data_IF_328455144997
#
_entry.id   IF_328455144997
#
_cell.length_a   1.000
_cell.length_b   1.000
_cell.length_c   1.000
_cell.angle_alpha   90.00
_cell.angle_beta   90.00
_cell.angle_gamma   90.00
#
_symmetry.space_group_name_H-M   'P 1'
#
loop_
_entity.id
_entity.type
_entity.pdbx_description
1 polymer ?
#
# COMPACT_ATOMS: atom_id res chain seq x y z
N UNK A 1 -3.67 -18.46 -15.97
CA UNK A 1 -4.60 -17.94 -15.27
C UNK A 1 -6.00 -17.86 -15.78
N UNK A 2 -7.25 -18.35 -15.17
CA UNK A 2 -8.39 -17.81 -15.41
C UNK A 2 -8.72 -16.71 -14.72
N UNK A 3 -8.63 -15.57 -15.25
CA UNK A 3 -9.17 -14.63 -14.78
C UNK A 3 -10.64 -14.50 -14.71
N UNK A 4 -11.55 -14.26 -13.84
CA UNK A 4 -13.15 -14.63 -13.78
C UNK A 4 -13.34 -13.24 -14.92
N UNK A 5 -13.28 -13.38 -16.22
CA UNK A 5 -13.43 -12.06 -16.89
C UNK A 5 -14.33 -11.00 -16.43
N UNK A 6 -15.71 -11.57 -16.02
CA UNK A 6 -16.75 -11.10 -15.31
C UNK A 6 -16.47 -9.81 -14.54
N UNK A 7 -15.32 -10.52 -13.46
CA UNK A 7 -15.06 -9.57 -12.51
C UNK A 7 -13.78 -8.48 -12.61
N UNK A 8 -12.85 -9.11 -13.52
CA UNK A 8 -12.15 -7.76 -14.37
C UNK A 8 -12.99 -6.85 -15.08
N UNK A 9 -14.13 -7.35 -16.02
CA UNK A 9 -14.72 -6.18 -16.47
C UNK A 9 -15.65 -5.39 -16.08
N UNK A 10 -15.94 -5.46 -14.97
CA UNK A 10 -16.66 -4.32 -13.72
C UNK A 10 -15.42 -4.01 -13.01
N UNK A 11 -14.67 -4.24 -12.71
CA UNK A 11 -13.37 -3.46 -12.15
C UNK A 11 -13.08 -2.44 -13.14
N UNK A 12 -12.88 -3.08 -14.14
CA UNK A 12 -11.94 -2.06 -15.65
C UNK A 12 -13.28 -0.78 -16.03
N UNK A 13 -14.33 -1.38 -16.11
CA UNK A 13 -15.33 -0.23 -16.48
C UNK A 13 -15.45 0.95 -15.28
N UNK A 14 -15.34 0.63 -14.03
CA UNK A 14 -15.46 1.45 -13.14
C UNK A 14 -13.59 2.07 -13.00
N UNK A 15 -13.08 1.49 -13.09
CA UNK A 15 -11.20 2.50 -13.40
C UNK A 15 -11.31 2.91 -14.87
N UNK A 16 -12.03 3.29 -16.09
CA UNK A 16 -11.94 3.47 -17.29
C UNK A 16 -12.78 4.54 -17.20
N UNK A 17 -13.75 4.89 -16.76
CA UNK A 17 -14.83 6.06 -15.97
C UNK A 17 -13.54 7.07 -14.71
N UNK A 18 -12.79 6.74 -14.09
CA UNK A 18 -11.91 7.33 -13.82
C UNK A 18 -10.74 8.05 -14.25
N UNK A 19 -9.73 7.11 -15.12
CA UNK A 19 -8.77 7.25 -15.99
C UNK A 19 -9.40 6.53 -17.23
N UNK A 20 -9.77 7.19 -18.58
CA UNK A 20 -10.03 6.97 -19.53
C UNK A 20 -9.20 6.49 -20.59
N UNK A 21 -7.70 6.86 -19.87
CA UNK A 21 -6.77 6.93 -21.19
C UNK A 21 -5.66 5.09 -20.62
N UNK A 22 -6.51 4.53 -19.89
CA UNK A 22 -6.07 3.23 -19.10
C UNK A 22 -6.05 2.20 -20.65
N UNK A 23 -5.29 1.42 -20.72
CA UNK A 23 -4.89 0.49 -21.65
C UNK A 23 -5.45 -0.82 -21.14
N UNK A 24 -6.18 -1.38 -21.69
CA UNK A 24 -7.12 -2.60 -21.73
C UNK A 24 -6.26 -3.61 -21.18
N UNK A 25 -5.65 -3.91 -22.92
CA UNK A 25 -4.98 -5.03 -22.67
C UNK A 25 -3.62 -4.84 -21.69
N UNK A 26 -3.12 -4.00 -21.62
CA UNK A 26 -2.30 -3.88 -20.24
C UNK A 26 -2.65 -3.64 -18.83
N UNK A 27 -4.09 -3.82 -18.56
CA UNK A 27 -4.49 -3.88 -17.57
C UNK A 27 -5.09 -5.72 -17.67
N UNK A 28 -5.09 -6.33 -18.33
CA UNK A 28 -5.58 -7.72 -18.39
C UNK A 28 -3.79 -8.34 -17.85
N UNK A 29 -3.25 -8.12 -18.95
CA UNK A 29 -1.35 -8.38 -18.61
C UNK A 29 -1.06 -8.38 -17.54
N UNK A 30 -1.50 -7.21 -16.60
CA UNK A 30 -1.20 -6.81 -15.65
C UNK A 30 -1.82 -7.49 -14.31
N UNK A 31 -3.12 -7.85 -14.46
CA UNK A 31 -3.90 -8.61 -13.40
C UNK A 31 -3.80 -9.89 -13.71
N UNK A 32 -3.49 -10.40 -14.71
CA UNK A 32 -2.82 -11.63 -14.70
C UNK A 32 -1.28 -12.19 -14.13
N UNK A 33 -0.12 -11.31 -14.15
CA UNK A 33 0.86 -11.60 -13.80
C UNK A 33 0.71 -11.44 -12.12
N UNK A 34 0.00 -10.26 -11.70
CA UNK A 34 -0.78 -10.14 -10.03
C UNK A 34 -0.85 -11.32 -9.53
N UNK A 35 -1.82 -11.86 -10.63
CA UNK A 35 -2.34 -12.94 -9.56
C UNK A 35 -1.79 -14.39 -9.62
N UNK A 36 -1.05 -14.43 -10.68
CA UNK A 36 0.04 -15.23 -10.93
C UNK A 36 0.78 -15.14 -9.17
N UNK A 37 1.23 -13.97 -9.07
CA UNK A 37 2.05 -14.03 -8.20
C UNK A 37 1.78 -13.59 -6.70
N UNK A 38 0.44 -13.42 -6.92
CA UNK A 38 -0.56 -13.78 -5.54
C UNK A 38 -0.60 -15.08 -5.14
N UNK A 39 -1.05 -15.98 -6.43
CA UNK A 39 -1.31 -17.51 -5.87
C UNK A 39 -0.01 -18.32 -5.54
N UNK A 40 0.94 -17.65 -6.48
CA UNK A 40 2.67 -18.41 -5.79
C UNK A 40 2.92 -18.22 -4.64
N UNK A 41 2.06 -17.66 -3.90
CA UNK A 41 2.35 -17.05 -2.57
C UNK A 41 3.70 -16.55 -1.99
N UNK A 42 4.25 -15.70 -3.03
CA UNK A 42 5.65 -15.52 -2.20
C UNK A 42 6.40 -15.10 -1.08
N UNK A 43 5.52 -15.37 0.06
CA UNK A 43 5.86 -15.23 1.23
C UNK A 43 6.19 -13.22 1.28
N UNK A 44 5.35 -12.72 0.36
CA UNK A 44 5.53 -11.16 0.14
C UNK A 44 4.00 -10.77 0.66
N UNK A 45 4.43 -9.50 0.80
CA UNK A 45 3.03 -9.00 1.23
C UNK A 45 2.30 -8.04 0.08
N UNK A 46 1.17 -8.03 -0.06
CA UNK A 46 0.05 -7.51 -1.34
C UNK A 46 1.02 -6.33 -2.42
N UNK A 47 0.99 -5.56 -1.33
CA UNK A 47 1.87 -4.53 -1.74
C UNK A 47 2.99 -4.49 -2.36
N UNK A 48 3.98 -5.25 -2.04
CA UNK A 48 5.13 -5.73 -3.16
C UNK A 48 4.93 -6.71 -4.52
N UNK A 49 4.37 -7.44 -3.71
CA UNK A 49 3.10 -8.23 -5.41
C UNK A 49 2.50 -7.08 -6.31
N UNK A 50 2.47 -6.43 -5.95
CA UNK A 50 1.85 -5.08 -6.81
C UNK A 50 2.84 -4.30 -6.99
N UNK A 51 3.69 -4.34 -6.48
CA UNK A 51 5.26 -3.65 -7.38
C UNK A 51 5.67 -3.84 -8.37
N UNK A 52 5.71 -5.23 -7.88
CA UNK A 52 6.28 -6.16 -8.57
C UNK A 52 5.53 -6.77 -10.20
N UNK A 53 4.28 -6.31 -9.93
CA UNK A 53 3.49 -6.91 -11.24
C UNK A 53 3.53 -5.44 -12.15
N UNK A 54 3.84 -3.94 -11.20
CA UNK A 54 3.92 -3.16 -11.89
C UNK A 54 5.38 -2.94 -12.53
N UNK A 55 6.47 -3.58 -11.90
CA UNK A 55 7.73 -2.82 -12.90
C UNK A 55 7.45 -4.25 -13.72
N UNK A 56 7.18 -5.55 -14.05
CA UNK A 56 7.06 -6.71 -14.81
C UNK A 56 6.20 -5.83 -15.84
N UNK A 57 5.18 -4.93 -15.97
CA UNK A 57 4.27 -4.29 -16.47
C UNK A 57 4.81 -3.41 -17.69
N UNK A 58 6.04 -2.77 -17.45
CA UNK A 58 6.93 -1.55 -17.55
C UNK A 58 5.95 -0.35 -17.58
N UNK A 59 5.09 -0.72 -16.14
CA UNK A 59 4.23 0.80 -15.61
C UNK A 59 4.93 1.73 -14.45
N UNK A 60 5.90 2.53 -15.18
CA UNK A 60 6.79 3.16 -14.35
C UNK A 60 6.49 4.62 -14.18
N UNK A 61 5.90 4.85 -14.68
CA UNK A 61 5.28 6.51 -14.33
C UNK A 61 4.89 6.39 -13.33
N UNK A 62 4.92 7.64 -12.81
CA UNK A 62 3.43 7.37 -11.54
C UNK A 62 2.29 7.81 -11.90
N UNK A 63 1.74 8.63 -12.93
CA UNK A 63 1.01 8.94 -13.58
C UNK A 63 0.04 7.19 -14.50
N UNK A 64 0.76 6.89 -14.80
CA UNK A 64 0.13 5.74 -15.46
C UNK A 64 0.19 4.68 -14.41
N UNK A 65 1.01 4.11 -12.97
CA UNK A 65 0.40 3.43 -12.16
C UNK A 65 -0.77 3.99 -11.50
N UNK A 66 -1.17 4.65 -11.50
CA UNK A 66 -2.44 4.78 -10.65
C UNK A 66 -3.31 4.23 -10.77
N UNK A 67 -3.57 4.13 -11.99
CA UNK A 67 -5.05 3.81 -13.07
C UNK A 67 -4.95 2.13 -12.56
N UNK A 68 -3.92 1.06 -12.45
CA UNK A 68 -3.63 0.43 -12.39
C UNK A 68 -3.40 -0.41 -10.77
N UNK A 69 -3.39 0.87 -9.99
CA UNK A 69 -3.37 0.34 -8.33
C UNK A 69 -4.77 -0.04 -8.00
N UNK A 70 -5.45 1.47 -8.20
CA UNK A 70 -7.03 1.06 -8.02
C UNK A 70 -7.49 -0.03 -8.81
N UNK A 71 -7.17 -0.52 -10.15
CA UNK A 71 -7.74 -2.14 -10.79
C UNK A 71 -7.69 -2.77 -9.86
N UNK A 72 -6.13 -2.94 -9.49
CA UNK A 72 -5.92 -3.87 -8.67
C UNK A 72 -6.60 -3.76 -7.16
N UNK A 73 -6.81 -2.91 -6.40
CA UNK A 73 -7.57 -2.50 -5.38
C UNK A 73 -9.02 -2.86 -5.56
N UNK A 74 -9.95 -2.72 -6.95
CA UNK A 74 -11.09 -3.20 -6.73
C UNK A 74 -11.38 -4.59 -7.17
N UNK A 75 -10.18 -5.34 -8.24
CA UNK A 75 -10.59 -5.97 -8.39
C UNK A 75 -9.79 -7.66 -7.49
N UNK A 76 -8.63 -7.26 -6.84
CA UNK A 76 -7.87 -8.01 -5.56
C UNK A 76 -8.82 -7.67 -4.05
N UNK A 77 -9.21 -6.73 -4.41
CA UNK A 77 -9.06 -5.96 -3.09
C UNK A 77 -11.00 -6.63 -2.37
N UNK A 78 -11.30 -6.90 -3.44
CA UNK A 78 -12.61 -7.67 -2.93
C UNK A 78 -12.11 -8.86 -1.85
N UNK A 79 -11.04 -9.38 -1.91
CA UNK A 79 -10.58 -10.49 -1.51
C UNK A 79 -9.88 -10.31 -0.38
N UNK A 80 -9.22 -9.25 -0.13
CA UNK A 80 -8.55 -8.94 1.36
C UNK A 80 -8.96 -7.93 2.13
N UNK A 81 -9.27 -7.68 3.07
CA UNK A 81 -10.00 -6.16 3.69
C UNK A 81 -9.07 -5.57 3.95
N UNK A 82 -8.19 -4.88 3.12
CA UNK A 82 -7.27 -3.78 3.80
C UNK A 82 -7.46 -2.73 2.87
N UNK A 83 -8.28 -2.85 1.89
CA UNK A 83 -7.97 -1.43 1.00
C UNK A 83 -9.79 -0.60 1.09
N UNK A 84 -10.53 -0.90 2.11
CA UNK A 84 -11.19 -0.14 2.71
C UNK A 84 -10.59 1.00 3.34
N UNK A 85 -10.62 2.43 3.17
CA UNK A 85 -10.37 3.58 4.02
C UNK A 85 -9.12 3.73 4.33
N UNK A 86 -8.12 4.02 2.94
CA UNK A 86 -7.59 5.37 3.23
C UNK A 86 -8.56 6.25 3.32
N UNK A 87 -9.68 6.37 3.78
CA UNK A 87 -10.24 7.61 4.36
C UNK A 87 -8.91 8.72 4.62
N UNK A 88 -9.13 9.97 4.12
CA UNK A 88 -7.94 10.94 4.52
C UNK A 88 -8.83 11.03 5.68
N UNK A 89 -7.74 10.20 6.57
CA UNK A 89 -8.23 11.03 8.31
C UNK A 89 -8.27 12.77 8.41
N UNK A 90 -9.02 12.98 8.55
CA UNK A 90 -9.21 14.63 9.03
C UNK A 90 -8.32 14.77 9.72
N UNK A 91 -6.87 15.49 8.91
CA UNK A 91 -5.69 15.92 9.84
C UNK A 91 -5.66 15.67 10.91
N UNK A 92 -5.02 14.32 11.42
CA UNK A 92 -5.21 13.97 12.48
C UNK A 92 -4.33 14.89 13.45
N UNK A 93 -4.41 16.22 13.79
CA UNK A 93 -3.36 17.08 15.07
C UNK A 93 -2.67 15.46 15.59
N UNK A 94 -1.26 15.41 15.14
CA UNK A 94 -0.23 15.30 16.07
C UNK A 94 -0.46 15.84 16.90
N UNK A 95 -1.26 15.25 18.60
CA UNK A 95 0.14 16.37 18.97
C UNK A 95 0.87 15.90 18.75
N UNK A 96 1.99 16.31 18.92
CA UNK A 96 3.69 16.62 18.27
C UNK A 96 4.22 15.54 19.57
N UNK A 97 4.63 14.57 19.29
CA UNK A 97 5.13 13.48 20.27
C UNK A 97 6.85 14.12 19.92
N UNK A 98 6.55 15.04 21.26
CA UNK A 98 8.33 15.50 21.14
C UNK A 98 9.04 14.40 21.33
N UNK A 99 10.10 14.44 20.84
CA UNK A 99 11.57 13.19 20.81
C UNK A 99 11.30 12.95 22.04
N UNK A 100 10.88 11.56 22.22
CA UNK A 100 11.22 11.07 23.69
C UNK A 100 12.47 11.46 23.87
N UNK A 101 12.24 12.01 25.07
CA UNK A 101 13.31 12.70 26.34
C UNK A 101 13.99 11.42 26.64
N UNK A 102 14.90 10.75 26.52
CA UNK A 102 15.46 10.01 27.87
C UNK A 102 15.20 10.70 29.15
N UNK A 103 14.84 9.94 29.94
CA UNK A 103 14.39 10.89 30.89
C UNK A 103 15.66 10.37 32.24
N UNK A 104 16.40 10.94 32.16
CA UNK A 104 17.52 10.45 33.05
C UNK A 104 17.12 11.68 34.30
N UNK A 105 17.05 10.44 34.59
CA UNK A 105 16.57 11.28 36.73
C UNK A 105 18.03 11.19 37.16
N UNK A 106 18.15 12.46 36.90
CA UNK A 106 19.68 12.69 38.18
C UNK A 106 18.78 12.43 39.71
N UNK A 107 19.51 11.94 40.81
CA UNK A 107 19.26 11.58 41.44
C UNK A 107 20.34 12.41 42.15
N UNK A 108 20.17 12.93 43.68
CA UNK A 108 20.76 13.87 44.40
C UNK A 108 21.55 12.74 45.30
N UNK A 109 22.61 12.31 45.76
CA UNK A 109 23.48 11.41 46.90
C UNK A 109 23.13 12.04 47.89
N UNK A 110 23.23 11.91 49.17
CA UNK A 110 23.48 13.15 50.45
C UNK A 110 24.61 13.34 50.51
N UNK A 111 25.71 12.74 49.60
CA UNK A 111 27.23 13.87 49.87
C UNK A 111 27.40 14.54 48.32
N UNK A 112 26.29 15.23 47.79
CA UNK A 112 25.80 16.64 47.08
C UNK A 112 26.48 16.01 45.77
N UNK A 113 26.91 14.83 45.03
CA UNK A 113 26.93 14.03 44.00
C UNK A 113 26.19 13.75 43.35
N UNK A 114 26.10 14.60 41.82
CA UNK A 114 24.54 14.01 40.65
C UNK A 114 25.24 12.82 39.90
N UNK A 115 24.45 11.68 39.90
CA UNK A 115 24.69 10.76 39.60
C UNK A 115 23.21 10.47 38.46
N UNK A 116 23.50 9.82 37.11
CA UNK A 116 22.41 9.56 36.08
C UNK A 116 22.82 8.09 35.74
N UNK A 117 21.87 7.74 35.98
CA UNK A 117 20.88 6.44 35.71
C UNK A 117 20.45 6.25 34.51
N UNK A 118 21.15 4.90 33.76
CA UNK A 118 20.48 5.18 32.15
C UNK A 118 19.46 3.58 32.83
#
# INVERSE_FOLDING_TARGET
>A
MYIKAAEFESAFVEVEKMYPNISRDLAESFISKLGDAVRSNQGQPFGELLRLALNDSHIWQRTDREPYKVLAGKFFGRRGGHAAHKKSAPKQVTPKRSPAKPAVAVIERPNGQLAWKI
#
